data_IF_068018748978
#
_entry.id   IF_068018748978
#
_cell.length_a   1.000
_cell.length_b   1.000
_cell.length_c   1.000
_cell.angle_alpha   90.00
_cell.angle_beta   90.00
_cell.angle_gamma   90.00
#
_symmetry.space_group_name_H-M   'P 1'
#
loop_
_entity.id
_entity.type
_entity.pdbx_description
1 polymer ?
#
# COMPACT_ATOMS: atom_id res chain seq x y z
N UNK A 1 -9.53 -63.61 -21.61
CA UNK A 1 -8.15 -64.40 -21.03
C UNK A 1 -7.17 -63.30 -20.52
N UNK A 2 -7.96 -62.95 -18.85
CA UNK A 2 -6.55 -63.98 -18.29
C UNK A 2 -5.53 -63.02 -18.05
N UNK A 3 -4.34 -62.85 -16.82
CA UNK A 3 -5.16 -62.51 -15.52
C UNK A 3 -3.50 -62.17 -14.90
N UNK A 4 -3.82 -61.90 -13.66
CA UNK A 4 -2.61 -61.15 -12.74
C UNK A 4 -1.98 -59.59 -12.57
N UNK A 5 -1.52 -58.95 -11.61
CA UNK A 5 -1.93 -59.45 -10.40
C UNK A 5 -0.63 -59.23 -10.00
N UNK A 6 -0.68 -57.86 -9.02
CA UNK A 6 0.32 -58.10 -7.34
C UNK A 6 0.37 -56.48 -6.83
N UNK A 7 -1.06 -56.81 -5.87
CA UNK A 7 -0.86 -56.12 -4.61
C UNK A 7 0.10 -56.53 -3.50
N UNK A 8 0.94 -55.69 -2.74
CA UNK A 8 1.29 -56.08 -1.59
C UNK A 8 1.46 -54.91 -0.45
N UNK A 9 0.59 -55.11 0.49
CA UNK A 9 0.42 -54.93 1.62
C UNK A 9 1.26 -53.87 2.60
N UNK A 10 0.98 -53.28 3.37
CA UNK A 10 1.47 -53.06 4.62
C UNK A 10 -0.05 -52.87 5.62
N UNK A 11 -0.13 -53.30 6.48
CA UNK A 11 -0.64 -53.69 7.62
C UNK A 11 -1.06 -53.01 8.80
N UNK A 12 -2.22 -52.65 9.31
CA UNK A 12 -2.62 -51.60 10.20
C UNK A 12 -3.12 -53.07 11.58
N UNK A 13 -2.28 -53.05 12.85
CA UNK A 13 -2.61 -54.18 13.99
C UNK A 13 -3.18 -52.42 14.93
N UNK A 14 -3.90 -52.28 15.46
CA UNK A 14 -4.05 -52.61 17.02
C UNK A 14 -3.75 -51.68 17.92
N UNK A 15 -4.60 -50.73 18.63
CA UNK A 15 -5.38 -50.27 19.73
C UNK A 15 -4.17 -49.65 20.68
N UNK A 16 -4.75 -48.39 21.52
CA UNK A 16 -4.99 -48.77 22.56
C UNK A 16 -5.67 -46.91 23.30
N UNK A 17 -6.66 -47.72 23.99
CA UNK A 17 -7.64 -46.38 24.62
C UNK A 17 -6.54 -46.28 25.81
N UNK A 18 -6.68 -44.71 26.42
CA UNK A 18 -6.54 -44.87 27.77
C UNK A 18 -7.08 -43.18 28.29
N UNK A 19 -7.53 -43.02 29.39
CA UNK A 19 -8.38 -42.32 30.38
C UNK A 19 -7.59 -41.32 30.68
N UNK A 20 -8.61 -40.19 30.94
CA UNK A 20 -9.08 -39.07 32.02
C UNK A 20 -7.29 -38.27 32.48
N UNK A 21 -7.99 -36.86 32.02
CA UNK A 21 -8.08 -36.03 33.40
C UNK A 21 -6.33 -35.00 33.45
N UNK A 22 -6.40 -34.27 33.75
CA UNK A 22 -5.70 -32.97 34.33
C UNK A 22 -4.77 -32.51 33.46
N UNK A 23 -4.58 -31.10 33.20
CA UNK A 23 -4.19 -30.16 33.74
C UNK A 23 -4.60 -28.84 32.96
N UNK A 24 -5.39 -28.21 33.55
CA UNK A 24 -5.49 -26.84 33.58
C UNK A 24 -4.51 -26.00 33.49
N UNK A 25 -3.40 -25.54 33.10
CA UNK A 25 -2.64 -24.70 33.35
C UNK A 25 -1.78 -24.30 31.49
N UNK A 26 -1.50 -22.94 31.54
CA UNK A 26 -0.81 -22.44 30.30
C UNK A 26 -1.62 -22.46 28.82
N UNK A 27 -2.27 -22.14 28.54
CA UNK A 27 -2.94 -21.80 27.22
C UNK A 27 -3.42 -20.59 27.20
N UNK A 28 -1.82 -19.49 28.27
CA UNK A 28 -1.94 -18.04 27.73
C UNK A 28 -0.92 -17.92 26.67
N UNK A 29 0.00 -18.50 26.86
CA UNK A 29 1.13 -17.94 26.23
C UNK A 29 1.74 -18.52 25.00
N UNK A 30 0.97 -19.41 24.34
CA UNK A 30 1.41 -19.67 22.83
C UNK A 30 0.96 -19.34 21.78
N UNK A 31 -0.69 -19.13 21.71
CA UNK A 31 -1.06 -18.61 21.31
C UNK A 31 -1.38 -17.33 20.53
N UNK A 32 -0.68 -16.49 21.28
CA UNK A 32 -0.62 -14.90 20.62
C UNK A 32 0.85 -14.78 19.86
N UNK A 33 1.46 -16.01 19.72
CA UNK A 33 2.57 -15.58 18.30
C UNK A 33 2.64 -16.64 17.47
N UNK A 34 1.64 -17.70 17.22
CA UNK A 34 1.57 -18.24 16.04
C UNK A 34 0.21 -17.38 15.35
N UNK A 35 -0.44 -16.81 15.71
CA UNK A 35 -1.71 -16.15 14.94
C UNK A 35 -1.00 -14.84 14.34
N UNK A 36 0.10 -14.13 15.20
CA UNK A 36 1.00 -13.15 14.38
C UNK A 36 2.11 -13.72 13.37
N UNK A 37 2.53 -14.72 13.38
CA UNK A 37 3.27 -15.65 11.75
C UNK A 37 1.94 -15.81 10.60
N UNK A 38 1.00 -16.40 11.11
CA UNK A 38 -0.19 -16.87 10.10
C UNK A 38 -0.43 -15.46 9.44
N UNK A 39 -0.88 -14.22 9.90
CA UNK A 39 -1.25 -12.86 9.71
C UNK A 39 -0.32 -12.49 8.20
N UNK A 40 1.31 -12.41 8.75
CA UNK A 40 2.20 -11.93 8.00
C UNK A 40 2.81 -12.80 6.58
N UNK A 41 2.25 -13.98 6.71
CA UNK A 41 3.01 -14.89 5.64
C UNK A 41 1.50 -15.31 4.80
N UNK A 42 0.90 -15.00 4.99
CA UNK A 42 -0.51 -15.35 4.09
C UNK A 42 -0.93 -13.82 3.23
N UNK A 43 -0.53 -12.50 4.43
CA UNK A 43 -0.84 -11.18 3.41
C UNK A 43 0.82 -11.12 2.65
N UNK A 44 1.66 -11.49 2.38
CA UNK A 44 2.51 -11.38 1.58
C UNK A 44 2.48 -12.16 0.45
N UNK A 45 1.58 -14.00 0.51
CA UNK A 45 1.17 -14.17 -1.03
C UNK A 45 0.27 -14.05 -1.84
N UNK A 46 -0.55 -13.20 -1.45
CA UNK A 46 -1.98 -12.65 -1.68
C UNK A 46 -1.18 -11.33 -2.48
N UNK A 47 -0.45 -10.52 -1.80
CA UNK A 47 -0.05 -9.39 -2.81
C UNK A 47 0.73 -9.94 -3.79
N UNK A 48 1.34 -10.79 -3.66
CA UNK A 48 2.25 -11.35 -4.98
C UNK A 48 1.57 -11.52 -6.20
N UNK A 49 0.25 -12.09 -6.43
CA UNK A 49 -0.21 -12.27 -7.35
C UNK A 49 -1.19 -11.43 -7.89
N UNK A 50 -2.12 -10.61 -6.87
CA UNK A 50 -2.59 -9.64 -7.37
C UNK A 50 -1.95 -8.37 -8.03
N UNK A 51 -0.72 -7.82 -7.58
CA UNK A 51 -0.13 -6.28 -7.69
C UNK A 51 1.09 -6.23 -8.89
N UNK A 52 1.42 -7.86 -9.69
CA UNK A 52 2.19 -7.32 -10.73
C UNK A 52 1.37 -6.79 -11.47
N UNK A 53 0.92 -5.50 -12.48
CA UNK A 53 0.44 -4.81 -13.32
C UNK A 53 1.84 -5.02 -14.38
N UNK A 54 0.96 -5.84 -15.78
CA UNK A 54 1.68 -6.79 -16.95
C UNK A 54 2.51 -5.58 -17.19
N UNK A 55 2.56 -4.37 -17.10
CA UNK A 55 3.40 -3.50 -17.38
C UNK A 55 4.40 -2.97 -16.51
N UNK A 56 5.26 -3.70 -15.35
CA UNK A 56 6.04 -3.15 -14.44
C UNK A 56 7.65 -3.76 -15.47
N UNK A 57 7.11 -4.90 -15.83
CA UNK A 57 8.80 -5.46 -17.27
C UNK A 57 9.07 -4.61 -18.12
N UNK A 58 7.73 -3.72 -18.44
CA UNK A 58 7.79 -2.88 -19.53
C UNK A 58 8.36 -2.09 -19.74
N UNK A 59 8.43 -0.91 -18.29
CA UNK A 59 9.51 0.12 -18.06
C UNK A 59 10.65 0.12 -17.80
N UNK A 60 10.82 -1.30 -17.11
CA UNK A 60 12.03 -1.47 -16.50
C UNK A 60 13.14 -1.27 -18.24
N UNK A 61 11.77 -2.49 -19.06
CA UNK A 61 12.57 -2.39 -20.04
C UNK A 61 13.17 -1.26 -21.29
N UNK A 62 12.22 -0.28 -20.73
CA UNK A 62 11.98 0.87 -21.34
C UNK A 62 12.69 1.88 -21.16
N UNK A 63 13.24 1.79 -19.64
CA UNK A 63 14.66 2.42 -18.91
C UNK A 63 15.54 1.69 -19.03
N UNK A 64 16.10 0.47 -19.20
CA UNK A 64 17.36 0.20 -20.14
C UNK A 64 17.96 0.02 -21.10
N UNK A 65 16.82 0.35 -22.43
CA UNK A 65 16.67 1.11 -23.52
C UNK A 65 16.69 1.93 -23.87
N UNK A 66 16.30 3.09 -22.68
CA UNK A 66 16.61 4.82 -22.60
C UNK A 66 18.05 4.69 -22.30
N UNK A 67 18.55 4.55 -21.40
CA UNK A 67 19.84 3.97 -21.04
C UNK A 67 20.83 3.96 -22.03
N UNK A 68 20.94 2.76 -22.59
CA UNK A 68 21.54 2.07 -23.85
C UNK A 68 21.59 3.39 -24.55
N UNK A 69 20.51 3.68 -25.32
CA UNK A 69 20.44 4.62 -26.14
C UNK A 69 21.01 6.37 -26.19
N UNK A 70 20.67 6.75 -24.56
CA UNK A 70 21.58 7.55 -24.29
C UNK A 70 22.95 7.70 -24.72
N UNK A 71 23.87 6.01 -24.22
CA UNK A 71 25.25 5.97 -24.45
C UNK A 71 25.57 5.96 -25.83
N UNK A 72 24.63 5.56 -26.52
CA UNK A 72 24.69 5.34 -27.94
C UNK A 72 24.64 7.09 -28.63
N UNK A 73 24.40 8.04 -28.26
CA UNK A 73 24.04 9.29 -28.34
C UNK A 73 25.24 10.16 -28.15
N UNK A 74 24.96 10.17 -27.23
CA UNK A 74 27.15 11.21 -26.72
C UNK A 74 28.13 11.05 -27.46
N UNK A 75 28.16 9.25 -28.43
CA UNK A 75 28.82 9.23 -29.13
C UNK A 75 28.72 9.74 -30.67
N UNK A 76 27.63 10.08 -30.92
CA UNK A 76 26.99 10.40 -32.15
C UNK A 76 26.83 12.24 -32.45
N UNK A 77 26.89 12.99 -31.27
CA UNK A 77 27.37 14.26 -31.32
C UNK A 77 28.33 14.56 -32.37
N UNK A 78 28.39 14.81 -33.81
CA UNK A 78 28.70 15.04 -34.96
C UNK A 78 29.04 16.06 -35.76
N UNK A 79 28.20 16.99 -35.11
CA UNK A 79 27.79 18.40 -35.59
C UNK A 79 27.40 19.37 -35.30
N UNK A 80 28.53 20.64 -35.32
CA UNK A 80 28.28 21.93 -34.47
C UNK A 80 26.51 22.59 -34.69
N UNK A 81 26.06 23.75 -34.16
CA UNK A 81 24.74 24.43 -34.50
C UNK A 81 25.21 25.13 -35.51
N UNK A 82 26.10 25.57 -36.57
CA UNK A 82 26.25 26.13 -37.37
C UNK A 82 26.19 25.28 -38.42
N UNK A 83 26.91 24.08 -38.59
CA UNK A 83 27.01 22.89 -39.52
C UNK A 83 25.43 22.31 -39.87
N UNK A 84 24.67 22.05 -38.34
CA UNK A 84 23.47 21.76 -38.99
C UNK A 84 22.20 22.48 -39.56
N UNK A 85 22.47 24.37 -39.34
CA UNK A 85 22.23 24.98 -40.03
C UNK A 85 22.29 25.01 -41.23
N UNK A 86 23.80 25.03 -41.97
CA UNK A 86 23.91 24.47 -42.97
C UNK A 86 23.53 23.70 -43.82
N UNK A 87 23.34 22.39 -43.31
CA UNK A 87 22.37 21.10 -43.98
C UNK A 87 21.21 21.16 -43.88
N UNK A 88 20.46 22.02 -43.33
CA UNK A 88 18.77 22.19 -43.07
C UNK A 88 18.66 23.14 -44.56
N UNK A 89 19.83 24.42 -44.58
CA UNK A 89 19.65 25.26 -46.03
C UNK A 89 19.43 24.13 -46.93
N UNK A 90 20.69 23.12 -47.14
CA UNK A 90 20.83 22.40 -47.99
C UNK A 90 19.90 21.33 -48.61
N UNK A 91 18.93 21.11 -47.31
CA UNK A 91 17.50 20.24 -47.20
C UNK A 91 16.70 20.69 -47.56
N UNK A 92 16.75 21.60 -47.34
CA UNK A 92 15.63 22.58 -47.98
C UNK A 92 15.79 22.81 -49.44
N UNK A 93 16.40 23.38 -49.91
CA UNK A 93 16.91 23.47 -51.29
C UNK A 93 16.41 21.70 -52.13
N UNK A 94 17.09 21.17 -51.69
CA UNK A 94 16.49 19.13 -52.18
C UNK A 94 15.14 19.53 -52.33
N UNK A 95 14.46 19.49 -51.28
CA UNK A 95 12.90 19.33 -50.64
C UNK A 95 11.85 20.54 -51.86
N UNK A 96 12.66 21.75 -52.09
CA UNK A 96 11.73 22.73 -52.83
C UNK A 96 12.61 21.81 -54.06
N UNK A 97 13.28 21.22 -54.46
CA UNK A 97 13.09 20.60 -56.01
C UNK A 97 12.11 19.43 -55.53
N UNK A 98 11.55 19.28 -54.97
CA UNK A 98 10.39 18.49 -54.82
C UNK A 98 9.01 18.88 -55.47
N UNK A 99 8.50 18.07 -56.12
CA UNK A 99 6.59 18.65 -56.53
C UNK A 99 5.93 18.87 -55.28
N UNK A 100 5.20 20.17 -54.97
CA UNK A 100 4.56 20.30 -53.77
C UNK A 100 3.34 19.44 -53.34
N UNK A 101 3.05 18.30 -54.07
CA UNK A 101 1.81 17.64 -53.92
C UNK A 101 2.70 16.50 -52.83
N UNK A 102 3.56 15.68 -52.78
CA UNK A 102 4.21 14.75 -52.14
C UNK A 102 3.81 15.19 -50.79
N UNK A 103 3.52 16.55 -50.44
CA UNK A 103 3.73 16.72 -48.61
C UNK A 103 1.89 16.75 -48.34
N UNK A 104 1.21 16.84 -49.77
CA UNK A 104 -0.08 16.70 -49.17
C UNK A 104 -0.45 15.05 -49.01
N UNK A 105 -1.99 14.89 -47.76
CA UNK A 105 -2.08 14.03 -47.50
C UNK A 105 -2.90 12.89 -48.46
N UNK A 106 -3.56 13.32 -49.30
CA UNK A 106 -4.14 12.56 -50.45
C UNK A 106 -3.59 12.59 -51.93
N UNK A 107 -2.17 12.38 -51.58
CA UNK A 107 -1.34 12.68 -53.05
C UNK A 107 -0.71 11.35 -53.15
N UNK A 108 -0.98 10.51 -54.43
CA UNK A 108 -0.25 9.15 -54.88
C UNK A 108 0.97 9.68 -55.79
N UNK A 109 1.70 9.52 -55.15
CA UNK A 109 3.36 9.52 -55.55
C UNK A 109 3.44 8.63 -56.66
N UNK A 110 3.12 7.56 -56.95
CA UNK A 110 3.86 6.61 -57.81
C UNK A 110 3.01 6.96 -58.88
N UNK A 111 1.35 6.66 -58.70
CA UNK A 111 0.36 7.56 -60.20
C UNK A 111 1.21 8.68 -60.56
N UNK A 112 1.81 9.62 -60.18
CA UNK A 112 1.94 10.61 -60.16
C UNK A 112 3.53 10.99 -61.59
N UNK A 113 4.58 10.29 -60.58
CA UNK A 113 5.74 10.11 -61.64
C UNK A 113 5.57 9.07 -62.50
N UNK A 114 4.82 7.86 -62.58
CA UNK A 114 4.48 6.92 -63.59
C UNK A 114 3.66 7.86 -64.59
N UNK A 115 2.97 8.41 -64.40
CA UNK A 115 2.51 9.32 -65.19
C UNK A 115 2.90 10.33 -66.41
N UNK A 116 4.65 10.56 -66.02
CA UNK A 116 5.65 11.78 -66.48
C UNK A 116 6.22 10.20 -67.51
N UNK A 117 6.23 9.43 -67.65
CA UNK A 117 7.14 8.68 -68.35
C UNK A 117 6.69 8.18 -69.45
N UNK A 118 6.82 8.18 -70.77
CA UNK A 118 6.07 7.73 -71.80
C UNK A 118 6.91 6.12 -72.36
N UNK A 119 6.11 5.51 -72.91
CA UNK A 119 6.85 4.11 -73.46
C UNK A 119 7.94 4.04 -74.05
N UNK A 120 8.51 5.06 -74.49
CA UNK A 120 9.56 5.31 -75.26
C UNK A 120 10.73 6.03 -74.77
N UNK A 121 10.89 6.42 -73.11
CA UNK A 121 11.94 7.20 -72.49
C UNK A 121 13.15 6.47 -72.36
N UNK A 122 14.23 6.89 -72.77
CA UNK A 122 15.92 6.00 -72.36
C UNK A 122 16.14 5.87 -71.10
N UNK A 123 16.64 4.70 -71.07
CA UNK A 123 17.00 4.24 -69.76
C UNK A 123 17.57 5.20 -68.86
N UNK A 124 18.54 6.21 -69.47
CA UNK A 124 19.29 7.26 -68.73
C UNK A 124 18.48 8.49 -67.68
N UNK A 125 17.11 8.46 -68.63
CA UNK A 125 16.31 9.36 -67.95
C UNK A 125 15.77 8.74 -66.58
N UNK A 126 15.16 7.72 -67.16
CA UNK A 126 14.82 6.34 -65.78
C UNK A 126 15.78 6.83 -64.43
N UNK A 127 17.18 6.35 -64.82
CA UNK A 127 18.01 6.87 -63.84
C UNK A 127 18.28 7.62 -62.67
N UNK A 128 18.14 8.72 -63.73
CA UNK A 128 18.04 10.15 -63.08
C UNK A 128 16.92 10.82 -62.44
N UNK A 129 15.94 10.26 -62.64
CA UNK A 129 14.41 10.21 -62.04
C UNK A 129 14.52 9.49 -60.39
N UNK A 130 15.23 8.45 -60.78
CA UNK A 130 15.73 7.63 -59.42
C UNK A 130 16.25 7.88 -58.65
N UNK A 131 17.26 8.32 -59.58
CA UNK A 131 18.74 9.05 -58.17
C UNK A 131 17.86 10.03 -57.77
N UNK A 132 17.68 11.45 -58.42
CA UNK A 132 16.49 12.29 -57.92
C UNK A 132 15.72 12.08 -56.58
N UNK A 133 14.85 11.08 -57.39
CA UNK A 133 13.45 10.85 -55.53
C UNK A 133 14.44 9.70 -54.57
N UNK A 134 15.75 9.15 -54.98
CA UNK A 134 16.30 8.56 -53.78
C UNK A 134 16.98 9.60 -53.03
N UNK A 135 17.37 10.58 -53.73
CA UNK A 135 18.32 11.75 -52.76
C UNK A 135 16.98 12.49 -52.17
N UNK A 136 15.94 12.92 -52.30
CA UNK A 136 14.40 12.98 -51.89
C UNK A 136 14.27 12.53 -50.40
N UNK A 137 14.87 11.19 -50.72
CA UNK A 137 13.92 10.64 -49.52
C UNK A 137 14.83 10.00 -49.04
N UNK A 138 16.42 10.04 -49.12
CA UNK A 138 17.17 10.13 -48.34
C UNK A 138 17.23 11.61 -47.51
N UNK A 139 16.95 12.69 -48.06
CA UNK A 139 16.74 13.82 -47.29
C UNK A 139 15.77 14.24 -46.28
N UNK A 140 14.67 13.32 -46.78
CA UNK A 140 13.40 13.35 -45.59
C UNK A 140 13.83 12.51 -44.74
N UNK A 141 14.34 11.28 -44.90
CA UNK A 141 14.23 10.20 -43.88
C UNK A 141 15.64 11.09 -42.99
N UNK A 142 16.94 11.96 -43.66
CA UNK A 142 17.59 12.41 -42.66
C UNK A 142 16.89 13.59 -41.56
N UNK A 143 16.25 14.35 -42.30
CA UNK A 143 15.38 15.31 -41.45
C UNK A 143 14.60 14.76 -40.49
N UNK A 144 13.66 14.01 -40.67
CA UNK A 144 12.80 12.86 -39.98
C UNK A 144 13.73 12.35 -38.53
N UNK A 145 14.86 11.86 -38.95
CA UNK A 145 15.72 10.84 -37.86
C UNK A 145 15.96 12.27 -37.05
N UNK A 146 16.62 13.19 -37.51
CA UNK A 146 16.87 14.43 -36.91
C UNK A 146 15.67 15.16 -35.92
N UNK A 147 14.66 15.20 -36.27
CA UNK A 147 13.47 15.57 -35.42
C UNK A 147 12.64 14.98 -34.75
N UNK A 148 12.77 13.70 -34.75
CA UNK A 148 12.56 12.57 -33.98
C UNK A 148 13.19 12.36 -33.11
N UNK A 149 14.73 12.86 -33.01
CA UNK A 149 15.97 12.61 -32.41
C UNK A 149 15.85 13.13 -31.26
N UNK A 150 15.57 14.91 -31.34
CA UNK A 150 15.52 16.44 -31.31
C UNK A 150 14.83 16.30 -30.02
N UNK A 151 12.89 15.64 -30.28
CA UNK A 151 12.17 15.60 -29.51
C UNK A 151 12.53 14.50 -28.12
N UNK A 152 12.88 13.01 -28.62
CA UNK A 152 13.57 12.32 -28.21
C UNK A 152 13.84 12.49 -26.22
N UNK A 153 15.00 13.44 -26.20
CA UNK A 153 15.18 13.66 -25.10
C UNK A 153 14.34 14.37 -24.31
N UNK A 154 13.12 14.83 -24.93
CA UNK A 154 11.79 15.18 -23.50
C UNK A 154 11.29 14.23 -23.24
N UNK A 155 10.89 13.25 -24.05
CA UNK A 155 10.12 12.14 -23.92
C UNK A 155 10.69 11.29 -23.01
N UNK A 156 12.37 11.12 -23.09
CA UNK A 156 12.77 10.44 -22.00
C UNK A 156 12.45 10.76 -21.11
N UNK A 157 12.95 12.52 -20.76
CA UNK A 157 12.85 12.97 -19.40
C UNK A 157 11.27 13.09 -18.99
N UNK A 158 10.02 12.86 -19.68
CA UNK A 158 8.68 12.88 -19.72
C UNK A 158 8.50 11.17 -18.87
N UNK A 159 9.43 10.53 -19.52
CA UNK A 159 9.38 8.76 -19.19
C UNK A 159 9.64 8.80 -17.90
N UNK A 160 10.85 9.44 -17.91
CA UNK A 160 11.53 9.24 -16.40
C UNK A 160 10.71 10.26 -15.18
N UNK A 161 10.04 11.24 -15.62
CA UNK A 161 9.10 11.85 -14.44
C UNK A 161 8.02 10.81 -14.13
N UNK A 162 7.57 10.18 -15.01
CA UNK A 162 6.47 9.64 -14.70
C UNK A 162 6.53 8.25 -13.63
N UNK A 163 7.87 7.96 -14.17
CA UNK A 163 8.27 6.65 -13.03
C UNK A 163 8.84 7.03 -12.14
N UNK A 164 9.38 7.73 -11.55
CA UNK A 164 9.51 8.84 -10.42
C UNK A 164 7.93 9.62 -9.57
N UNK A 165 7.12 9.66 -9.94
CA UNK A 165 6.00 9.98 -9.91
C UNK A 165 5.25 8.79 -9.58
N UNK A 166 5.20 7.88 -10.46
CA UNK A 166 4.84 6.30 -9.83
C UNK A 166 5.28 5.47 -8.57
N UNK A 167 6.77 5.60 -8.11
CA UNK A 167 7.30 5.59 -6.99
C UNK A 167 6.67 5.98 -5.88
N UNK A 168 7.01 7.71 -6.02
CA UNK A 168 6.04 8.74 -4.80
C UNK A 168 4.77 8.01 -4.89
N UNK A 169 3.86 7.86 -5.67
CA UNK A 169 2.28 7.20 -5.26
C UNK A 169 2.08 5.90 -4.36
N UNK A 170 2.98 4.99 -4.84
CA UNK A 170 3.41 4.10 -4.28
C UNK A 170 3.99 3.99 -2.86
N UNK A 171 4.60 4.84 -2.90
CA UNK A 171 5.42 5.21 -1.36
C UNK A 171 4.12 5.84 -0.26
N UNK A 172 3.11 6.61 -0.99
CA UNK A 172 2.00 7.52 -0.57
C UNK A 172 1.01 6.50 0.31
N UNK A 173 0.61 5.52 -0.80
CA UNK A 173 -0.06 4.18 -0.60
C UNK A 173 0.10 3.54 0.36
N UNK A 174 1.64 2.87 0.72
CA UNK A 174 1.71 2.60 1.33
C UNK A 174 2.11 3.27 3.03
N UNK A 175 2.05 4.78 3.06
CA UNK A 175 2.33 5.07 3.82
C UNK A 175 0.46 5.35 4.68
N UNK A 176 -0.49 5.98 3.54
CA UNK A 176 -1.83 6.07 3.95
C UNK A 176 -2.31 4.71 4.39
N UNK A 177 -1.87 3.25 4.12
CA UNK A 177 -2.56 2.02 4.49
C UNK A 177 -2.00 1.61 5.78
N UNK A 178 -1.03 1.91 5.99
CA UNK A 178 -0.24 2.10 7.34
C UNK A 178 -0.72 2.98 8.47
N UNK A 179 -1.03 4.19 8.24
CA UNK A 179 -1.88 5.43 8.74
C UNK A 179 -3.01 4.52 9.32
N UNK A 180 -3.73 3.91 7.99
CA UNK A 180 -5.26 3.82 8.68
C UNK A 180 -4.97 2.46 9.43
N UNK A 181 -4.51 1.54 9.96
CA UNK A 181 -4.55 0.64 10.16
C UNK A 181 -3.67 1.12 11.69
N UNK A 182 -2.94 1.39 11.51
CA UNK A 182 -2.63 1.96 13.03
C UNK A 182 -3.47 3.20 13.95
N UNK A 183 -4.10 3.77 12.89
CA UNK A 183 -5.27 4.85 13.36
C UNK A 183 -6.42 4.05 13.98
N UNK A 184 -6.74 2.69 13.59
CA UNK A 184 -7.90 2.18 13.51
C UNK A 184 -7.82 1.14 15.38
N UNK A 185 -6.72 0.74 15.36
CA UNK A 185 -5.89 0.18 16.39
C UNK A 185 -5.81 1.32 17.15
N UNK A 186 -5.38 2.43 17.18
CA UNK A 186 -5.76 3.79 18.54
C UNK A 186 -7.11 3.79 18.76
N UNK A 187 -7.86 3.72 18.09
CA UNK A 187 -9.04 4.30 18.18
C UNK A 187 -9.79 2.84 19.20
N UNK A 188 -9.30 1.76 18.40
CA UNK A 188 -10.57 0.55 19.10
C UNK A 188 -9.56 0.64 20.68
N UNK A 189 -8.19 0.59 20.69
CA UNK A 189 -7.65 0.88 22.46
C UNK A 189 -8.11 1.97 23.46
N UNK A 190 -8.20 3.56 22.52
CA UNK A 190 -9.23 4.25 23.16
C UNK A 190 -10.86 4.36 23.82
N UNK A 191 -11.04 3.62 22.82
CA UNK A 191 -12.53 2.97 23.62
C UNK A 191 -12.33 2.26 24.22
N UNK A 192 -11.96 1.03 24.53
CA UNK A 192 -11.81 0.07 25.64
C UNK A 192 -11.48 0.57 26.88
N UNK A 193 -10.16 1.24 27.11
CA UNK A 193 -9.73 2.67 28.03
C UNK A 193 -10.28 3.26 28.21
N UNK A 194 -11.44 4.09 27.71
CA UNK A 194 -12.72 4.78 27.98
C UNK A 194 -13.79 3.85 29.15
N UNK A 195 -14.25 2.97 27.85
CA UNK A 195 -15.18 1.88 29.00
C UNK A 195 -14.75 1.77 30.73
N UNK A 196 -13.25 1.10 30.51
CA UNK A 196 -12.34 0.87 32.08
C UNK A 196 -12.46 1.69 33.00
N UNK A 197 -12.15 3.50 32.13
CA UNK A 197 -11.80 4.15 33.10
C UNK A 197 -13.36 4.68 33.80
N UNK A 198 -14.56 4.84 32.78
CA UNK A 198 -15.86 4.50 33.19
C UNK A 198 -16.74 3.70 34.37
N UNK A 199 -16.32 2.61 34.22
CA UNK A 199 -16.16 1.64 34.71
C UNK A 199 -15.62 1.50 36.28
N UNK A 200 -14.13 1.80 36.31
CA UNK A 200 -13.51 2.26 37.52
C UNK A 200 -14.19 3.40 38.32
N UNK A 201 -14.71 4.62 37.59
CA UNK A 201 -15.10 5.32 38.03
C UNK A 201 -16.76 5.28 38.79
N UNK A 202 -17.23 4.64 38.28
CA UNK A 202 -18.42 3.88 38.99
C UNK A 202 -18.08 2.67 40.50
N UNK A 203 -16.98 1.94 39.77
CA UNK A 203 -16.87 1.58 41.10
C UNK A 203 -16.23 2.15 42.30
N UNK A 204 -15.38 3.36 42.01
CA UNK A 204 -15.09 4.07 43.11
C UNK A 204 -16.69 4.69 43.58
N UNK A 205 -16.98 5.70 43.03
CA UNK A 205 -18.22 5.97 43.20
C UNK A 205 -19.10 5.01 44.74
N UNK A 206 -19.48 3.51 44.76
CA UNK A 206 -20.34 2.64 44.83
C UNK A 206 -19.11 2.35 45.93
N UNK A 207 -18.14 2.21 45.70
CA UNK A 207 -16.75 2.10 47.50
C UNK A 207 -17.45 3.02 48.47
N UNK A 208 -17.23 4.40 48.00
CA UNK A 208 -17.86 5.39 48.54
C UNK A 208 -18.86 5.56 49.59
N UNK A 209 -19.91 5.23 48.68
CA UNK A 209 -21.07 5.08 49.31
C UNK A 209 -21.32 3.97 50.30
N UNK A 210 -20.45 3.20 50.08
CA UNK A 210 -20.39 1.48 50.84
C UNK A 210 -19.77 1.84 52.57
N UNK A 211 -18.85 2.93 52.10
CA UNK A 211 -18.61 3.28 53.23
C UNK A 211 -19.24 4.08 53.85
N UNK A 212 -20.33 5.35 53.83
CA UNK A 212 -21.35 5.79 54.13
C UNK A 212 -22.12 4.77 55.18
N UNK A 213 -22.65 3.81 54.11
CA UNK A 213 -23.51 2.97 54.54
C UNK A 213 -23.24 2.21 55.89
N UNK A 214 -21.66 1.47 55.43
CA UNK A 214 -21.41 0.86 56.49
C UNK A 214 -20.89 1.12 57.73
N UNK A 215 -20.76 2.85 58.22
CA UNK A 215 -20.51 3.56 58.95
C UNK A 215 -21.86 4.28 59.96
N UNK A 216 -23.23 4.45 58.77
CA UNK A 216 -23.99 4.26 59.20
C UNK A 216 -24.99 3.39 60.27
N UNK A 217 -24.82 1.98 59.53
CA UNK A 217 -25.01 0.52 60.32
C UNK A 217 -24.27 0.84 61.22
N UNK A 218 -23.33 0.57 61.68
CA UNK A 218 -22.54 0.82 63.00
C UNK A 218 -23.24 1.24 63.89
N UNK A 219 -23.63 2.88 63.58
CA UNK A 219 -24.41 3.74 64.44
C UNK A 219 -25.08 3.63 64.67
N UNK A 220 -26.33 2.72 63.93
CA UNK A 220 -27.28 2.38 64.08
C UNK A 220 -27.34 0.76 65.01
N UNK A 221 -26.62 0.04 64.93
CA UNK A 221 -26.34 -0.89 65.65
C UNK A 221 -25.82 -0.92 67.32
N UNK A 222 -24.91 0.18 67.34
CA UNK A 222 -24.51 1.05 68.56
C UNK A 222 -25.74 1.61 69.33
N UNK A 223 -26.84 2.23 68.09
CA UNK A 223 -28.03 3.06 69.38
C UNK A 223 -29.06 1.82 69.51
N UNK A 224 -28.53 0.62 68.91
CA UNK A 224 -29.66 -0.84 69.36
C UNK A 224 -29.57 -0.85 70.48
N UNK A 225 -27.63 -1.32 70.53
CA UNK A 225 -27.12 -1.73 71.77
C UNK A 225 -27.20 -1.01 73.07
N UNK A 226 -27.09 0.66 73.00
CA UNK A 226 -27.42 2.09 74.22
C UNK A 226 -28.96 1.22 74.48
N UNK A 227 -29.86 1.41 73.65
CA UNK A 227 -31.14 1.06 74.00
C UNK A 227 -31.21 -0.32 75.26
N UNK A 228 -30.99 -1.02 74.55
CA UNK A 228 -31.22 -2.40 75.33
C UNK A 228 -30.60 -2.30 76.67
N UNK A 229 -29.45 -1.67 76.61
CA UNK A 229 -28.40 -1.37 78.07
C UNK A 229 -29.26 -0.92 78.98
N UNK A 230 -29.95 0.45 78.08
CA UNK A 230 -30.50 1.19 79.50
C UNK A 230 -31.88 0.52 79.62
N UNK A 231 -32.78 -0.56 78.97
CA UNK A 231 -33.98 -1.27 79.29
C UNK A 231 -33.33 -2.45 80.13
N UNK A 232 -32.35 -3.17 80.21
CA UNK A 232 -31.98 -4.01 81.21
C UNK A 232 -31.35 -3.06 82.57
N UNK A 233 -31.37 -1.57 82.62
CA UNK A 233 -30.93 -1.14 83.83
C UNK A 233 -29.78 -1.21 84.04
N UNK A 234 -28.56 -1.46 82.70
CA UNK A 234 -26.75 -1.56 83.17
C UNK A 234 -26.09 -0.32 82.61
N UNK A 235 -26.82 1.06 83.78
CA UNK A 235 -26.63 2.37 83.30
C UNK A 235 -24.52 2.30 83.38
N UNK A 236 -23.93 1.23 83.66
CA UNK A 236 -22.56 1.59 83.05
C UNK A 236 -22.19 1.38 81.89
N UNK A 237 -22.79 0.47 81.53
CA UNK A 237 -22.59 0.17 80.32
C UNK A 237 -23.45 0.43 78.93
N UNK A 238 -24.45 1.05 79.81
CA UNK A 238 -24.91 2.33 78.69
C UNK A 238 -24.19 3.86 78.75
N UNK A 239 -23.59 4.28 79.45
CA UNK A 239 -22.86 4.95 79.60
C UNK A 239 -21.28 5.43 78.61
N UNK A 240 -21.15 4.06 78.84
CA UNK A 240 -20.01 3.73 77.92
C UNK A 240 -20.29 3.42 76.10
N UNK A 241 -21.76 3.06 75.98
CA UNK A 241 -21.78 2.34 74.91
C UNK A 241 -22.54 4.54 74.10
N UNK A 242 -23.01 5.07 74.65
CA UNK A 242 -23.40 6.17 74.68
C UNK A 242 -22.63 7.13 74.40
N UNK A 243 -21.02 6.65 74.57
CA UNK A 243 -19.85 8.00 74.22
C UNK A 243 -19.38 7.04 72.94
N UNK A 244 -19.83 5.50 72.96
CA UNK A 244 -19.09 4.94 71.57
C UNK A 244 -19.89 5.75 70.64
N UNK A 245 -21.23 5.93 70.52
CA UNK A 245 -22.46 6.20 69.87
C UNK A 245 -21.77 7.55 69.27
N UNK A 246 -21.69 8.46 70.39
CA UNK A 246 -20.95 9.72 69.49
C UNK A 246 -20.24 9.83 68.62
N UNK A 247 -18.73 9.21 69.70
CA UNK A 247 -17.98 9.11 68.40
C UNK A 247 -17.82 8.47 67.16
N UNK A 248 -19.14 7.56 67.15
CA UNK A 248 -19.51 7.01 65.59
C UNK A 248 -20.07 8.22 65.02
N UNK A 249 -20.85 8.60 65.58
CA UNK A 249 -21.88 10.18 64.63
C UNK A 249 -20.78 10.80 64.24
N UNK A 250 -19.40 11.47 64.71
CA UNK A 250 -18.77 12.42 64.95
C UNK A 250 -18.04 11.71 63.35
N UNK A 251 -17.56 10.41 63.23
CA UNK A 251 -16.84 10.20 62.06
C UNK A 251 -17.79 9.98 60.89
N UNK A 252 -18.90 9.79 61.00
CA UNK A 252 -19.75 10.22 60.00
C UNK A 252 -19.76 11.54 59.69
N UNK A 253 -19.87 12.43 60.47
CA UNK A 253 -20.01 14.11 60.79
C UNK A 253 -18.53 14.45 59.98
N UNK A 254 -17.56 13.96 59.83
CA UNK A 254 -16.22 14.33 59.01
C UNK A 254 -16.00 13.41 57.69
N UNK A 255 -17.23 13.40 57.03
CA UNK A 255 -17.67 12.51 55.55
C UNK A 255 -18.70 13.54 54.54
N UNK A 256 -18.87 14.16 55.29
CA UNK A 256 -20.16 15.31 54.80
C UNK A 256 -19.23 16.39 54.48
#
# INVERSE_FOLDING_TARGET
>A
MAEGGFLSKLRLVGGKVADLGGKVADVGGTVGNKIVDIGSTVGNKIVDVATKPLWEGDFERLRQLNAMAKQQQDLRRKYTEQELAAVEARTDLVLGQLPTGYFEANFDPVAYELSKLSESDDHNRIDELVERLTQGVETVSGRLSRHVNKKRDVLLAGIDRVAEVEGDIKSAFLISRAGRATLKAAAEEVARNMRVAGQTRRKQSYMELMEVITKIRRARDLQHLLKKSQELGEYGDAIMTCVQCFQGVDTLRQLS
#
